data_IF_826025225229
#
_entry.id   IF_826025225229
#
_cell.length_a   1.000
_cell.length_b   1.000
_cell.length_c   1.000
_cell.angle_alpha   90.00
_cell.angle_beta   90.00
_cell.angle_gamma   90.00
#
_symmetry.space_group_name_H-M   'P 1'
#
loop_
_entity.id
_entity.type
_entity.pdbx_description
1 polymer ?
#
# COMPACT_ATOMS: atom_id res chain seq x y z
N UNK A 1 30.57 16.82 5.05
CA UNK A 1 29.25 16.48 3.75
C UNK A 1 28.32 15.46 4.30
N UNK A 2 26.94 16.36 5.14
CA UNK A 2 25.63 15.54 5.29
C UNK A 2 25.39 15.52 3.79
N UNK A 3 24.89 13.74 3.72
CA UNK A 3 24.11 13.33 3.07
C UNK A 3 22.81 13.62 3.31
N UNK A 4 21.90 14.98 2.58
CA UNK A 4 20.90 14.79 3.01
C UNK A 4 20.20 13.67 2.16
N UNK A 5 19.71 12.90 3.25
CA UNK A 5 18.65 11.64 2.74
C UNK A 5 17.55 12.02 1.64
N UNK A 6 17.37 11.40 0.71
CA UNK A 6 16.03 12.01 -0.59
C UNK A 6 15.04 10.80 -0.06
N UNK A 7 14.09 11.82 0.48
CA UNK A 7 12.48 11.06 1.02
C UNK A 7 11.81 10.84 0.03
N UNK A 8 11.28 9.67 -0.31
CA UNK A 8 10.68 9.73 -1.69
C UNK A 8 8.76 9.11 -0.93
N UNK A 9 7.72 9.20 -1.54
CA UNK A 9 6.08 8.83 -1.23
C UNK A 9 5.91 8.13 -2.35
N UNK A 10 5.91 6.68 -1.82
CA UNK A 10 5.26 5.36 -2.96
C UNK A 10 4.22 4.38 -2.68
N UNK A 11 3.45 4.08 -3.27
CA UNK A 11 2.31 3.26 -3.11
C UNK A 11 2.28 1.55 -3.63
N UNK A 12 3.65 1.46 -4.42
CA UNK A 12 3.52 -0.20 -4.39
C UNK A 12 2.24 -0.56 -5.21
N UNK A 13 1.19 0.55 -5.96
CA UNK A 13 0.15 -0.31 -6.37
C UNK A 13 -0.28 0.14 -7.53
N UNK A 14 -1.33 -0.50 -8.38
CA UNK A 14 -1.50 0.25 -10.06
C UNK A 14 -2.95 1.46 -9.55
N UNK A 15 -3.17 1.64 -8.37
CA UNK A 15 -3.87 2.52 -8.20
C UNK A 15 -3.87 3.19 -7.36
N UNK A 16 -3.34 4.62 -7.31
CA UNK A 16 -3.20 5.75 -6.56
C UNK A 16 -3.78 5.58 -6.17
N UNK A 17 -5.45 6.16 -6.29
CA UNK A 17 -6.71 6.90 -6.06
C UNK A 17 -7.59 5.72 -4.83
N UNK A 18 -6.26 4.73 -4.70
CA UNK A 18 -7.10 4.07 -3.65
C UNK A 18 -5.37 3.14 -2.59
N UNK A 19 -4.49 3.91 -2.80
CA UNK A 19 -3.13 3.55 -2.64
C UNK A 19 -2.90 4.25 -1.03
N UNK A 20 -2.13 4.04 -0.32
CA UNK A 20 -1.90 4.52 0.94
C UNK A 20 -0.13 5.09 0.57
N UNK A 21 0.42 5.92 0.23
CA UNK A 21 1.43 6.48 -0.25
C UNK A 21 2.22 6.56 1.40
N UNK A 22 3.63 5.90 1.43
CA UNK A 22 4.35 5.42 2.13
C UNK A 22 5.69 6.21 1.93
N UNK A 23 6.59 7.00 3.18
CA UNK A 23 7.29 7.50 3.03
C UNK A 23 8.71 6.14 2.88
N UNK A 24 9.98 6.34 2.10
CA UNK A 24 11.11 6.01 2.06
C UNK A 24 12.29 6.19 1.65
N UNK A 25 13.23 6.55 2.44
CA UNK A 25 14.75 6.86 1.98
C UNK A 25 15.45 6.09 0.78
N UNK A 26 15.78 6.94 -0.14
CA UNK A 26 16.56 6.19 -0.82
C UNK A 26 17.51 5.52 -0.78
N UNK A 27 17.55 4.68 -1.31
CA UNK A 27 18.19 3.76 -1.37
C UNK A 27 18.52 2.31 -0.29
N UNK A 28 17.23 2.34 0.45
CA UNK A 28 16.89 1.57 1.42
C UNK A 28 15.55 0.54 0.88
N UNK A 29 15.54 -0.67 1.42
CA UNK A 29 14.95 -1.79 0.92
C UNK A 29 14.01 -1.73 1.55
N UNK A 30 12.69 -0.97 1.68
CA UNK A 30 11.53 -1.36 2.69
C UNK A 30 10.51 -1.17 1.93
N UNK A 31 9.59 -1.79 2.20
CA UNK A 31 8.08 -1.70 0.89
C UNK A 31 7.55 -0.69 1.07
N UNK A 32 7.27 -0.36 -0.21
CA UNK A 32 7.01 -1.56 -1.60
C UNK A 32 8.37 -1.50 -2.25
N UNK A 33 9.60 -1.11 -1.33
CA UNK A 33 10.61 -1.30 -2.18
C UNK A 33 11.23 -3.13 -1.79
N UNK A 34 11.47 -3.67 -2.54
CA UNK A 34 12.13 -4.71 -2.54
C UNK A 34 13.44 -5.38 -2.85
N UNK A 35 14.44 -6.05 -2.81
CA UNK A 35 15.34 -6.30 -3.73
C UNK A 35 15.35 -7.59 -4.32
N UNK A 36 14.21 -9.03 -4.32
CA UNK A 36 13.79 -9.48 -4.35
C UNK A 36 12.21 -9.53 -5.19
N UNK A 37 12.43 -9.83 -6.48
CA UNK A 37 11.51 -10.18 -7.81
C UNK A 37 10.00 -10.89 -7.16
N UNK A 38 10.09 -11.42 -6.47
CA UNK A 38 8.89 -12.20 -6.17
C UNK A 38 8.43 -12.04 -5.02
N UNK A 39 9.03 -11.11 -3.79
CA UNK A 39 8.48 -10.04 -2.89
C UNK A 39 7.97 -9.41 -3.24
N UNK A 40 8.51 -8.52 -4.10
CA UNK A 40 8.00 -7.54 -4.64
C UNK A 40 6.73 -7.82 -5.53
N UNK A 41 6.50 -8.94 -6.36
CA UNK A 41 5.28 -9.51 -7.01
C UNK A 41 3.92 -9.58 -6.46
N UNK A 42 4.36 -10.43 -4.97
CA UNK A 42 3.50 -10.65 -4.24
C UNK A 42 2.67 -9.61 -3.17
N UNK A 43 3.63 -8.54 -2.63
CA UNK A 43 3.13 -7.38 -2.01
C UNK A 43 2.67 -6.70 -2.82
N UNK A 44 2.64 -6.59 -4.52
CA UNK A 44 1.78 -6.06 -5.01
C UNK A 44 0.90 -6.52 -5.78
N UNK A 45 0.89 -7.98 -6.39
CA UNK A 45 -0.33 -8.64 -6.58
C UNK A 45 -1.18 -8.94 -5.29
N UNK A 46 -1.17 -8.69 -4.10
CA UNK A 46 -2.15 -8.77 -3.29
C UNK A 46 -2.95 -7.81 -2.70
N UNK A 47 -2.31 -6.04 -3.21
CA UNK A 47 -2.98 -5.11 -2.95
C UNK A 47 -3.74 -4.91 -4.76
N UNK A 48 -3.84 -5.78 -5.84
CA UNK A 48 -4.10 -5.58 -7.05
C UNK A 48 -5.19 -6.49 -6.89
N UNK A 49 -5.38 -7.60 -5.90
CA UNK A 49 -6.72 -8.29 -5.69
C UNK A 49 -7.72 -7.67 -4.73
N UNK A 50 -6.79 -6.92 -4.05
CA UNK A 50 -7.81 -5.70 -3.24
C UNK A 50 -8.57 -4.70 -4.31
N UNK A 51 -7.71 -3.97 -5.19
CA UNK A 51 -8.59 -3.02 -5.89
C UNK A 51 -9.63 -3.95 -6.88
N UNK A 52 -9.43 -5.28 -6.90
CA UNK A 52 -9.81 -5.45 -7.78
C UNK A 52 -11.65 -5.99 -7.21
N UNK A 53 -11.35 -6.79 -5.54
CA UNK A 53 -12.64 -6.34 -4.27
C UNK A 53 -13.38 -5.09 -4.41
N UNK A 54 -12.56 -4.10 -4.75
CA UNK A 54 -13.34 -2.48 -4.15
C UNK A 54 -14.23 -2.34 -5.58
N UNK A 55 -13.46 -2.49 -6.60
CA UNK A 55 -13.92 -2.11 -7.86
C UNK A 55 -15.20 -3.19 -8.64
N UNK A 56 -15.02 -4.15 -7.68
CA UNK A 56 -16.68 -5.46 -8.02
C UNK A 56 -17.49 -4.85 -7.34
N UNK A 57 -17.53 -3.88 -6.04
CA UNK A 57 -18.58 -3.48 -4.67
C UNK A 57 -18.55 -4.90 -3.35
N UNK A 58 -17.06 -5.53 -3.61
CA UNK A 58 -17.15 -6.08 -2.29
C UNK A 58 -16.90 -4.87 -0.56
N UNK A 59 -16.37 -4.24 -1.19
CA UNK A 59 -15.89 -2.93 -0.29
C UNK A 59 -16.20 -2.02 -0.80
N UNK A 60 -16.45 -1.31 0.34
CA UNK A 60 -17.32 -0.11 -0.42
C UNK A 60 -15.79 0.86 -0.14
N UNK A 61 -16.29 2.14 -1.31
CA UNK A 61 -14.70 2.47 -1.84
C UNK A 61 -14.93 3.63 -0.85
N UNK A 62 -15.99 4.63 -0.50
CA UNK A 62 -16.00 5.48 0.28
C UNK A 62 -14.94 5.53 1.80
N UNK A 63 -16.09 4.53 2.32
CA UNK A 63 -15.20 3.84 3.53
C UNK A 63 -13.80 3.63 3.37
N UNK A 64 -13.49 2.51 2.80
CA UNK A 64 -11.88 2.14 2.33
C UNK A 64 -11.24 3.85 1.98
N UNK A 65 -11.31 4.61 1.61
CA UNK A 65 -10.58 5.80 1.03
C UNK A 65 -10.68 6.60 2.31
N UNK A 66 -11.60 6.81 3.09
CA UNK A 66 -11.73 7.53 3.93
C UNK A 66 -10.61 7.23 4.67
N UNK A 67 -10.71 5.30 5.45
CA UNK A 67 -9.90 4.96 6.46
C UNK A 67 -8.34 5.12 6.06
N UNK A 68 -8.18 4.65 4.42
CA UNK A 68 -6.76 4.81 3.64
C UNK A 68 -5.98 6.49 3.79
N UNK A 69 -6.59 7.40 3.70
CA UNK A 69 -6.32 8.72 3.95
C UNK A 69 -6.15 9.24 5.07
N UNK A 70 -6.88 8.63 5.97
CA UNK A 70 -6.63 8.71 7.43
C UNK A 70 -5.47 8.52 7.88
N UNK A 71 -5.04 7.00 7.57
CA UNK A 71 -3.74 6.38 7.69
C UNK A 71 -2.63 7.53 7.12
N UNK A 72 -2.63 7.82 5.92
CA UNK A 72 -1.85 8.53 4.91
C UNK A 72 -1.41 9.48 5.82
N UNK A 73 -2.17 10.26 6.27
CA UNK A 73 -2.66 11.67 7.12
C UNK A 73 -1.33 11.75 8.13
N UNK A 74 -2.30 10.60 9.10
CA UNK A 74 -1.07 9.92 9.95
C UNK A 74 0.27 10.03 10.09
N UNK A 75 1.22 9.14 8.60
CA UNK A 75 2.56 8.97 8.47
C UNK A 75 2.76 10.70 8.02
N UNK A 76 2.24 11.17 7.34
CA UNK A 76 2.72 12.71 7.30
C UNK A 76 2.65 13.50 8.30
N UNK A 77 1.89 13.32 9.46
CA UNK A 77 2.21 14.30 10.61
C UNK A 77 3.58 13.77 11.43
N UNK A 78 3.39 12.39 11.19
CA UNK A 78 4.48 11.83 12.02
C UNK A 78 5.92 12.05 11.58
N UNK A 79 6.07 12.33 9.89
CA UNK A 79 7.46 13.18 9.66
C UNK A 79 7.18 14.08 9.78
N UNK A 80 6.29 14.88 9.80
CA UNK A 80 6.53 16.46 9.72
C UNK A 80 7.46 16.78 10.72
N UNK A 81 7.36 16.39 12.34
CA UNK A 81 7.78 16.14 13.22
C UNK A 81 8.90 15.43 13.67
N UNK A 82 9.56 14.70 12.78
CA UNK A 82 11.36 14.04 12.66
C UNK A 82 11.83 15.43 11.95
N UNK A 83 11.59 16.19 10.56
CA UNK A 83 12.02 17.37 9.91
C UNK A 83 12.60 18.13 11.07
N UNK A 84 11.52 18.28 12.04
CA UNK A 84 11.91 19.17 12.90
C UNK A 84 12.83 19.00 13.62
N UNK A 85 12.96 17.51 14.23
CA UNK A 85 14.47 17.27 14.94
C UNK A 85 15.44 16.74 14.83
N UNK A 86 15.92 17.17 13.61
CA UNK A 86 16.83 17.00 12.92
C UNK A 86 17.44 15.41 12.91
N UNK A 87 16.25 14.46 13.15
CA UNK A 87 16.37 12.88 12.94
C UNK A 87 17.62 12.29 12.09
N UNK A 88 18.18 10.93 12.44
CA UNK A 88 19.09 10.45 12.39
C UNK A 88 18.13 9.41 11.07
N UNK A 89 19.20 9.14 9.63
CA UNK A 89 18.78 8.14 8.81
C UNK A 89 17.96 6.60 9.32
N UNK A 90 18.87 6.33 10.35
CA UNK A 90 17.97 5.03 11.17
C UNK A 90 17.01 5.05 11.43
N UNK A 91 16.67 6.38 12.22
CA UNK A 91 15.40 6.62 12.98
C UNK A 91 14.34 6.57 12.00
N UNK A 92 14.58 7.23 10.16
CA UNK A 92 13.91 7.79 9.23
C UNK A 92 13.24 6.34 8.35
N UNK A 93 14.32 5.37 8.36
CA UNK A 93 14.18 4.35 8.40
C UNK A 93 13.46 3.49 8.69
N UNK A 94 13.28 3.25 10.77
CA UNK A 94 12.60 2.39 10.94
C UNK A 94 10.87 3.08 10.55
N UNK A 95 11.01 4.46 10.71
CA UNK A 95 9.68 4.86 10.51
C UNK A 95 8.72 4.72 9.02
N UNK A 96 9.87 4.49 7.97
CA UNK A 96 9.29 4.19 6.81
C UNK A 96 8.47 2.54 6.82
N UNK A 97 9.91 1.81 7.48
CA UNK A 97 9.20 0.39 7.86
C UNK A 97 7.81 0.25 8.83
N UNK A 98 7.62 0.93 10.06
CA UNK A 98 6.25 0.98 10.35
C UNK A 98 5.32 1.59 10.11
N UNK A 99 5.34 2.74 9.05
CA UNK A 99 4.32 2.88 7.78
C UNK A 99 4.07 1.97 7.44
N UNK A 100 5.19 1.06 6.35
CA UNK A 100 4.79 -0.09 5.57
C UNK A 100 4.19 -1.17 6.03
N UNK A 101 4.43 -1.44 7.43
CA UNK A 101 3.71 -2.44 8.27
C UNK A 101 2.37 -1.87 8.49
N UNK A 102 2.27 -0.93 9.52
CA UNK A 102 0.90 -0.25 9.20
C UNK A 102 -0.16 -0.47 8.02
N UNK A 103 0.56 -0.35 6.42
CA UNK A 103 -0.86 -0.43 5.55
C UNK A 103 -0.43 -1.67 5.48
N UNK A 104 0.36 -2.93 5.34
CA UNK A 104 0.40 -4.26 5.36
C UNK A 104 -1.02 -4.74 6.45
N UNK A 105 -0.61 -3.95 7.47
CA UNK A 105 -2.22 -4.68 8.40
C UNK A 105 -3.17 -4.74 7.88
N UNK A 106 -3.17 -2.98 7.49
CA UNK A 106 -4.48 -2.53 7.23
C UNK A 106 -5.22 -3.62 5.43
N UNK A 107 -4.37 -3.72 5.06
CA UNK A 107 -4.53 -4.71 3.51
C UNK A 107 -4.99 -5.87 4.00
N UNK A 108 -3.83 -6.59 5.11
CA UNK A 108 -4.51 -8.07 5.81
C UNK A 108 -5.49 -8.16 6.25
N UNK A 109 -6.39 -6.79 6.65
CA UNK A 109 -7.89 -6.68 7.45
C UNK A 109 -8.72 -7.23 6.67
N UNK A 110 -8.53 -7.15 5.16
CA UNK A 110 -9.32 -7.57 4.10
C UNK A 110 -8.97 -9.25 3.41
N UNK A 111 -7.65 -10.10 3.92
CA UNK A 111 -7.46 -11.37 4.12
C UNK A 111 -8.57 -12.16 3.13
N UNK A 112 -9.65 -11.96 3.58
CA UNK A 112 -10.36 -13.17 3.05
C UNK A 112 -11.31 -12.77 1.99
N UNK A 113 -11.66 -11.40 1.73
CA UNK A 113 -12.37 -10.88 0.40
C UNK A 113 -10.99 -11.11 -0.42
N UNK A 114 -9.79 -10.71 -0.59
CA UNK A 114 -9.09 -11.06 -1.22
C UNK A 114 -8.80 -12.44 -1.54
N UNK A 115 -8.68 -13.56 -0.58
CA UNK A 115 -8.61 -14.56 -0.91
C UNK A 115 -9.37 -14.54 -2.01
N UNK A 116 -11.06 -14.60 -1.82
CA UNK A 116 -11.78 -14.53 -2.16
C UNK A 116 -11.66 -14.82 -3.98
N UNK A 117 -11.52 -13.08 -3.91
CA UNK A 117 -10.89 -12.28 -5.53
C UNK A 117 -9.90 -13.38 -6.02
N UNK A 118 -9.04 -13.75 -5.66
CA UNK A 118 -7.67 -14.56 -6.38
C UNK A 118 -8.34 -15.85 -6.48
N UNK A 119 -9.00 -16.53 -5.83
CA UNK A 119 -9.34 -17.81 -6.26
C UNK A 119 -10.56 -18.31 -6.62
N UNK A 120 -10.97 -16.97 -7.64
CA UNK A 120 -12.42 -16.80 -7.89
C UNK A 120 -13.82 -17.21 -7.14
N UNK A 121 -13.72 -17.02 -5.92
CA UNK A 121 -14.64 -17.90 -4.94
C UNK A 121 -15.78 -16.45 -5.15
N UNK A 122 -15.47 -15.27 -4.79
CA UNK A 122 -16.09 -13.78 -5.48
C UNK A 122 -16.01 -13.41 -7.08
N UNK A 123 -17.57 -13.53 -7.42
CA UNK A 123 -17.48 -13.49 -8.94
C UNK A 123 -17.34 -11.96 -8.88
N UNK A 124 -16.08 -11.34 -9.85
CA UNK A 124 -16.13 -10.16 -10.38
C UNK A 124 -17.29 -9.41 -10.90
N UNK A 125 -17.69 -8.31 -10.72
CA UNK A 125 -18.83 -7.73 -11.18
C UNK A 125 -18.94 -6.98 -12.41
N UNK A 126 -19.96 -5.79 -13.08
CA UNK A 126 -19.63 -5.22 -13.93
C UNK A 126 -19.06 -5.36 -15.14
N UNK A 127 -17.81 -4.58 -15.50
CA UNK A 127 -17.12 -4.20 -17.32
C UNK A 127 -16.32 -6.30 -16.80
N UNK A 128 -16.03 -6.26 -15.68
CA UNK A 128 -15.35 -7.89 -15.53
C UNK A 128 -16.38 -8.82 -15.87
N UNK A 129 -17.50 -8.63 -15.04
CA UNK A 129 -17.94 -10.12 -15.46
C UNK A 129 -17.96 -10.41 -16.85
N UNK A 130 -18.12 -9.17 -17.46
CA UNK A 130 -18.50 -9.76 -19.53
C UNK A 130 -16.97 -10.56 -19.99
N UNK A 131 -16.26 -10.20 -19.12
CA UNK A 131 -14.65 -10.54 -19.64
C UNK A 131 -14.05 -11.79 -19.10
N UNK A 132 -14.66 -12.17 -17.90
CA UNK A 132 -13.95 -13.02 -16.96
C UNK A 132 -14.58 -14.39 -17.78
N UNK A 133 -15.95 -14.07 -18.79
CA UNK A 133 -16.14 -15.38 -19.37
C UNK A 133 -15.40 -15.75 -20.38
N UNK A 134 -14.47 -15.29 -20.64
CA UNK A 134 -13.59 -15.98 -21.69
C UNK A 134 -11.91 -15.82 -21.52
N UNK A 135 -12.02 -16.18 -19.89
CA UNK A 135 -10.77 -16.95 -19.59
C UNK A 135 -11.28 -17.88 -19.00
#
# INVERSE_FOLDING_TARGET
MRLRSVLLWITGSSTPCLSIFKPIIFGKCVPPVFADEKDSFDYWSKREYLNRAIFSDYIDVNDYRRKAYAMEDEFIKEFDKLEESNSTRAILTAICEECSNKEQEFVDSYKDIIEGVKYNQLKLKGKWHKRTKLL
#
